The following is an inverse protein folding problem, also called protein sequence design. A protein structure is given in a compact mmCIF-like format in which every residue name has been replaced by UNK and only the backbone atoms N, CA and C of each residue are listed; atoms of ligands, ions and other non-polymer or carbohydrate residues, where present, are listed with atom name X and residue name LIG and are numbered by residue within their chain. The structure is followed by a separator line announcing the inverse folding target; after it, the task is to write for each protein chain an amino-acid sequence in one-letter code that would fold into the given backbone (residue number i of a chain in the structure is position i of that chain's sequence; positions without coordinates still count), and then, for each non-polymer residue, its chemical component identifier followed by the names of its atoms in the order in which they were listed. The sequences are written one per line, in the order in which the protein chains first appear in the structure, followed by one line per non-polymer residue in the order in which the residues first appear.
data_IF_889830970088
#
_entry.id   IF_889830970088
#
_cell.length_a   1.000
_cell.length_b   1.000
_cell.length_c   1.000
_cell.angle_alpha   90.00
_cell.angle_beta   90.00
_cell.angle_gamma   90.00
#
_symmetry.space_group_name_H-M   'P 1'
#
loop_
_entity.id
_entity.type
_entity.pdbx_description
1 polymer ?
#
# COMPACT_ATOMS: atom_id res chain seq x y z
N UNK A 1 31.71 12.94 5.28
CA UNK A 1 31.78 14.40 5.15
C UNK A 1 30.57 14.68 5.83
N UNK A 2 29.56 14.42 6.09
CA UNK A 2 28.95 15.20 7.17
C UNK A 2 28.92 15.46 8.50
N UNK A 3 30.02 15.36 9.07
CA UNK A 3 31.10 15.59 10.25
C UNK A 3 31.18 17.04 9.88
N UNK A 4 31.54 18.08 8.57
CA UNK A 4 31.93 19.24 8.99
C UNK A 4 30.23 20.11 9.17
N UNK A 5 29.32 19.53 8.62
CA UNK A 5 28.66 20.48 8.35
C UNK A 5 27.07 19.90 9.72
N UNK A 6 27.36 18.77 10.78
CA UNK A 6 26.86 18.53 11.73
C UNK A 6 27.39 19.48 13.13
N UNK A 7 27.95 19.83 12.85
CA UNK A 7 28.69 21.41 13.88
C UNK A 7 27.85 22.57 13.69
N UNK A 8 27.34 23.16 12.91
CA UNK A 8 26.20 24.55 12.84
C UNK A 8 25.30 24.07 12.32
N UNK A 9 23.99 23.78 13.18
CA UNK A 9 23.01 23.88 12.89
C UNK A 9 21.98 24.89 12.37
N UNK A 10 22.85 25.84 11.84
CA UNK A 10 22.34 27.35 11.08
C UNK A 10 22.81 26.90 9.65
N UNK A 11 23.29 26.05 9.48
CA UNK A 11 23.82 26.02 7.58
C UNK A 11 23.01 25.34 6.78
N UNK A 12 22.09 24.00 7.44
CA UNK A 12 21.49 22.75 6.60
C UNK A 12 20.11 23.45 7.18
N UNK A 13 19.29 22.61 6.24
CA UNK A 13 17.74 23.03 6.30
C UNK A 13 16.90 21.14 5.73
N UNK A 14 15.76 20.91 6.76
CA UNK A 14 15.29 19.47 5.71
C UNK A 14 14.14 19.72 5.64
N UNK A 15 14.30 19.51 4.30
CA UNK A 15 13.29 19.42 3.27
C UNK A 15 12.08 18.33 3.73
N UNK A 16 10.91 19.00 3.84
CA UNK A 16 9.77 17.79 3.93
C UNK A 16 9.63 16.83 2.38
N UNK A 17 9.62 15.44 2.47
CA UNK A 17 9.84 14.62 1.29
C UNK A 17 8.71 13.20 2.33
N UNK A 18 8.42 12.49 1.02
CA UNK A 18 7.98 11.54 1.19
C UNK A 18 9.17 10.24 1.34
N UNK A 19 8.94 9.41 2.44
CA UNK A 19 10.08 8.55 2.83
C UNK A 19 10.54 7.59 1.54
N UNK A 20 10.32 7.55 0.35
CA UNK A 20 10.35 7.06 -0.88
C UNK A 20 10.08 8.11 -2.06
N UNK A 21 10.67 8.54 -2.97
CA UNK A 21 9.93 9.53 -4.00
C UNK A 21 9.39 8.77 -4.47
N UNK A 22 7.73 9.61 -4.95
CA UNK A 22 6.78 9.22 -5.48
C UNK A 22 6.25 10.57 -6.05
N UNK A 23 5.25 9.70 -7.17
CA UNK A 23 4.78 11.30 -7.71
C UNK A 23 3.29 11.05 -7.49
N UNK A 24 3.01 12.20 -6.27
CA UNK A 24 2.15 12.55 -5.65
C UNK A 24 0.71 12.67 -6.87
N UNK A 25 0.72 12.94 -7.48
CA UNK A 25 -0.42 13.01 -8.77
C UNK A 25 -0.87 11.92 -8.98
N UNK A 26 0.01 10.84 -9.35
CA UNK A 26 -0.40 9.65 -10.10
C UNK A 26 -1.21 8.26 -9.02
N UNK A 27 -0.11 8.21 -8.20
CA UNK A 27 -1.16 7.77 -6.93
C UNK A 27 -2.20 8.49 -6.49
N UNK A 28 -2.43 9.37 -6.34
CA UNK A 28 -4.00 10.14 -5.84
C UNK A 28 -4.71 10.17 -7.25
N UNK A 29 -4.69 10.24 -8.35
CA UNK A 29 -5.19 10.13 -9.53
C UNK A 29 -5.57 8.31 -9.98
N UNK A 30 -5.09 7.53 -9.08
CA UNK A 30 -4.97 6.00 -9.28
C UNK A 30 -5.33 5.71 -7.93
N UNK A 31 -6.06 6.60 -6.46
CA UNK A 31 -7.25 6.27 -6.05
C UNK A 31 -6.23 5.26 -5.13
N UNK A 32 -5.13 5.86 -4.67
CA UNK A 32 -3.84 5.67 -3.60
C UNK A 32 -4.04 6.52 -2.69
N UNK A 33 -4.44 7.52 -2.77
CA UNK A 33 -4.13 8.85 -2.41
C UNK A 33 -3.42 8.66 -0.28
N UNK A 34 -4.22 7.75 -0.01
CA UNK A 34 -3.62 6.97 1.53
C UNK A 34 -2.39 6.75 1.52
N UNK A 35 -2.07 5.61 0.77
CA UNK A 35 -0.53 5.15 0.87
C UNK A 35 0.30 6.76 0.74
N UNK A 36 0.27 7.40 -0.60
CA UNK A 36 0.99 8.21 -0.61
C UNK A 36 1.18 9.28 0.64
N UNK A 37 0.22 9.92 1.55
CA UNK A 37 -0.24 10.13 2.59
C UNK A 37 0.86 9.38 3.74
N UNK A 38 0.24 7.73 3.55
CA UNK A 38 1.79 7.30 4.76
C UNK A 38 3.14 7.56 4.30
N UNK A 39 3.47 7.38 3.44
CA UNK A 39 4.98 7.57 2.82
C UNK A 39 5.25 9.32 3.00
N UNK A 40 4.01 10.48 2.87
CA UNK A 40 5.05 11.50 3.13
C UNK A 40 4.94 11.74 4.87
N UNK A 41 3.67 10.85 5.48
CA UNK A 41 4.22 10.95 7.45
C UNK A 41 4.89 10.44 7.38
N UNK A 42 5.38 8.92 7.18
CA UNK A 42 6.51 8.19 7.48
C UNK A 42 8.01 9.10 7.01
N UNK A 43 7.81 10.04 5.91
CA UNK A 43 9.09 11.13 5.54
C UNK A 43 9.56 12.26 6.61
N UNK A 44 8.32 12.38 7.31
CA UNK A 44 8.57 13.66 8.48
C UNK A 44 8.93 13.14 9.60
N UNK A 45 8.26 11.86 9.92
CA UNK A 45 8.82 11.41 11.61
C UNK A 45 9.84 11.23 11.41
N UNK A 46 10.22 10.59 9.92
CA UNK A 46 12.10 10.55 10.31
C UNK A 46 12.90 11.38 10.02
N UNK A 47 12.47 12.48 9.13
CA UNK A 47 13.20 13.85 9.46
C UNK A 47 12.91 14.15 10.85
N UNK A 48 12.13 14.55 11.34
CA UNK A 48 11.73 14.93 12.61
C UNK A 48 12.70 14.22 13.75
N UNK A 49 13.14 13.26 13.28
CA UNK A 49 14.09 12.44 14.81
C UNK A 49 15.43 13.03 14.28
N UNK A 50 15.55 13.62 12.75
CA UNK A 50 16.86 13.94 12.66
C UNK A 50 17.30 15.40 13.37
N UNK A 51 16.31 16.34 12.61
CA UNK A 51 16.43 17.57 12.86
C UNK A 51 15.22 18.43 12.92
N UNK A 52 15.26 20.06 12.55
CA UNK A 52 14.78 20.94 12.10
C UNK A 52 13.96 20.93 10.86
N UNK A 53 13.08 20.72 10.70
CA UNK A 53 12.57 20.45 9.04
C UNK A 53 11.90 22.26 8.94
N UNK A 54 11.91 22.03 7.68
CA UNK A 54 11.43 23.25 6.86
C UNK A 54 10.44 23.49 7.25
N UNK A 55 9.48 25.06 6.76
CA UNK A 55 8.13 25.20 6.44
C UNK A 55 7.52 24.35 5.37
N UNK A 56 5.98 24.25 6.14
CA UNK A 56 5.36 22.81 5.39
C UNK A 56 5.09 23.45 4.24
N UNK A 57 5.41 24.77 3.57
CA UNK A 57 4.63 25.05 2.37
C UNK A 57 5.88 24.78 1.21
N UNK A 58 7.55 24.37 1.40
CA UNK A 58 8.55 24.35 0.43
C UNK A 58 8.66 22.74 -0.11
N UNK A 59 8.75 23.00 -1.13
CA UNK A 59 8.94 21.67 -2.10
C UNK A 59 10.53 22.07 -2.60
N UNK A 60 11.82 20.74 -2.68
CA UNK A 60 12.40 20.61 -3.38
C UNK A 60 11.96 19.64 -4.23
N UNK A 61 12.56 20.03 -5.60
CA UNK A 61 11.80 18.96 -6.99
C UNK A 61 12.97 17.95 -6.50
N UNK A 62 12.57 16.50 -6.85
CA UNK A 62 14.17 15.49 -7.01
C UNK A 62 13.63 14.73 -7.47
N UNK A 63 12.67 14.54 -8.59
CA UNK A 63 12.47 14.29 -9.78
C UNK A 63 12.15 14.75 -10.93
N UNK A 64 11.75 14.27 -12.40
CA UNK A 64 11.41 15.44 -12.99
C UNK A 64 9.92 15.96 -12.75
N UNK A 65 9.16 16.57 -12.48
CA UNK A 65 7.95 17.13 -12.20
C UNK A 65 6.97 17.88 -13.55
N UNK A 66 5.92 17.90 -13.41
CA UNK A 66 5.14 18.48 -14.49
C UNK A 66 3.74 19.01 -13.71
N UNK A 67 2.92 19.76 -14.60
CA UNK A 67 1.82 20.16 -13.97
C UNK A 67 0.99 19.75 -12.89
N UNK A 68 0.74 18.09 -13.50
CA UNK A 68 0.04 17.76 -12.07
C UNK A 68 0.45 16.91 -11.18
N UNK A 69 1.74 17.17 -10.98
CA UNK A 69 2.66 16.59 -9.61
C UNK A 69 2.13 18.60 -8.85
N UNK A 70 2.61 19.17 -9.73
CA UNK A 70 2.58 20.59 -9.41
C UNK A 70 1.12 20.92 -8.84
N UNK A 71 0.37 21.09 -9.35
CA UNK A 71 -1.36 21.41 -9.17
C UNK A 71 -1.39 20.16 -7.71
N UNK A 72 -1.03 18.97 -7.79
CA UNK A 72 -1.54 18.27 -6.79
C UNK A 72 -0.58 18.75 -5.17
N UNK A 73 0.63 19.14 -5.33
CA UNK A 73 1.39 19.58 -4.28
C UNK A 73 0.84 20.98 -3.79
N UNK A 74 0.49 22.03 -5.15
CA UNK A 74 -0.13 23.13 -4.65
C UNK A 74 -1.90 23.01 -4.05
N UNK A 75 -2.37 21.99 -3.81
CA UNK A 75 -3.44 21.70 -3.09
C UNK A 75 -3.49 21.39 -1.81
N UNK A 76 -2.13 20.38 -1.57
CA UNK A 76 -2.23 20.26 0.00
C UNK A 76 -1.43 21.08 0.67
N UNK A 77 -1.03 22.92 -0.03
CA UNK A 77 -0.77 23.96 0.80
C UNK A 77 0.43 24.02 0.46
N UNK A 78 1.63 23.17 -0.75
CA UNK A 78 2.34 24.23 -1.27
C UNK A 78 2.63 25.20 -1.98
N UNK A 79 3.66 26.03 -1.26
CA UNK A 79 3.61 27.43 -2.14
C UNK A 79 4.91 27.92 -2.79
N UNK A 80 6.01 27.42 -1.93
CA UNK A 80 7.31 27.43 -2.53
C UNK A 80 8.11 26.36 -3.00
N UNK A 81 8.72 26.41 -3.99
CA UNK A 81 9.41 25.39 -4.37
C UNK A 81 10.84 25.79 -4.96
N UNK A 82 11.60 24.52 -5.01
CA UNK A 82 12.64 24.70 -6.12
C UNK A 82 12.60 23.78 -6.99
N UNK A 83 12.63 24.03 -8.13
CA UNK A 83 12.94 23.32 -9.86
C UNK A 83 13.56 23.79 -10.66
N UNK A 84 13.99 22.48 -11.04
CA UNK A 84 14.66 22.01 -12.09
C UNK A 84 14.17 23.16 -13.60
N UNK A 85 15.21 23.84 -14.21
CA UNK A 85 14.67 24.48 -15.85
C UNK A 85 14.19 23.26 -16.91
N UNK A 86 14.71 22.20 -16.36
CA UNK A 86 14.38 21.01 -17.05
C UNK A 86 12.69 21.23 -16.84
N UNK A 87 12.26 20.97 -15.85
CA UNK A 87 10.94 21.21 -15.80
C UNK A 87 9.95 22.09 -16.27
N UNK A 88 10.41 23.25 -16.86
CA UNK A 88 9.82 24.24 -17.28
C UNK A 88 9.67 25.10 -18.74
N UNK A 89 8.20 25.35 -19.36
CA UNK A 89 8.55 25.45 -20.25
C UNK A 89 10.07 26.84 -20.74
N UNK A 90 10.49 26.36 -22.11
CA UNK A 90 12.26 26.77 -22.42
C UNK A 90 11.49 28.51 -22.75
N UNK A 91 12.14 29.43 -21.96
CA UNK A 91 11.94 30.84 -22.35
C UNK A 91 13.44 31.28 -22.48
N UNK A 92 13.36 32.70 -22.64
CA UNK A 92 14.59 33.22 -23.25
C UNK A 92 15.63 33.86 -21.77
N UNK A 93 15.34 33.54 -20.80
CA UNK A 93 16.18 33.37 -19.14
C UNK A 93 16.07 32.44 -18.58
N UNK A 94 16.40 31.21 -18.56
CA UNK A 94 16.33 30.39 -17.80
C UNK A 94 16.55 29.83 -16.81
N UNK A 95 17.47 31.16 -16.41
CA UNK A 95 18.24 30.80 -14.71
C UNK A 95 18.28 32.40 -13.97
N UNK A 96 16.53 32.82 -13.67
CA UNK A 96 16.66 33.86 -12.73
C UNK A 96 17.27 33.72 -11.94
N UNK A 97 18.09 34.70 -10.95
CA UNK A 97 18.95 34.65 -9.54
C UNK A 97 18.19 35.05 -8.68
N UNK A 98 17.06 35.25 -8.85
CA UNK A 98 16.07 35.53 -7.64
C UNK A 98 14.79 34.55 -8.25
N UNK A 99 13.99 34.67 -6.60
CA UNK A 99 13.01 33.68 -6.78
C UNK A 99 11.97 34.69 -8.12
N UNK A 100 11.21 33.42 -8.54
CA UNK A 100 10.06 33.85 -9.75
C UNK A 100 9.01 33.51 -9.22
N UNK A 101 7.55 33.71 -10.25
CA UNK A 101 6.59 33.22 -9.88
C UNK A 101 5.85 31.64 -11.05
N UNK A 102 5.72 31.02 -10.34
CA UNK A 102 5.86 29.55 -11.76
C UNK A 102 4.20 29.12 -11.78
N UNK A 103 3.70 29.20 -13.03
CA UNK A 103 2.40 29.17 -13.08
C UNK A 103 1.83 27.54 -13.76
N UNK A 104 0.99 26.95 -13.40
CA UNK A 104 -0.17 26.20 -13.89
C UNK A 104 -1.21 26.78 -14.36
N UNK A 105 -2.17 25.66 -15.36
CA UNK A 105 -3.44 26.67 -15.84
C UNK A 105 -4.58 27.04 -14.05
N UNK A 106 -3.84 26.61 -13.04
CA UNK A 106 -4.79 26.42 -11.90
C UNK A 106 -4.10 26.77 -10.80
N UNK A 107 -2.84 27.20 -10.50
CA UNK A 107 -1.72 26.87 -9.67
C UNK A 107 -0.84 28.10 -9.65
N UNK A 108 -0.58 28.71 -8.60
CA UNK A 108 0.29 29.66 -8.99
C UNK A 108 1.40 29.31 -7.45
N UNK A 109 3.19 29.11 -8.18
CA UNK A 109 4.13 28.99 -6.76
C UNK A 109 5.17 30.08 -6.77
N UNK A 110 5.90 30.38 -5.83
CA UNK A 110 6.95 31.12 -6.20
C UNK A 110 8.11 30.33 -5.83
N UNK A 111 9.45 30.46 -6.81
CA UNK A 111 10.03 29.22 -6.84
C UNK A 111 11.52 29.60 -7.10
N UNK A 112 12.57 28.95 -6.79
CA UNK A 112 14.02 29.05 -6.92
C UNK A 112 13.98 28.01 -8.50
N UNK A 113 15.01 28.74 -9.60
CA UNK A 113 15.35 27.81 -10.76
C UNK A 113 16.52 27.59 -10.16
N UNK A 114 16.93 26.07 -10.52
CA UNK A 114 18.17 25.50 -10.59
C UNK A 114 18.27 24.89 -12.15
N UNK A 115 19.39 25.25 -12.49
CA UNK A 115 20.07 24.15 -13.80
C UNK A 115 21.19 23.91 -13.75
N UNK A 116 21.84 23.48 -14.71
CA UNK A 116 23.60 22.39 -14.42
C UNK A 116 24.08 24.16 -14.94
N UNK A 117 24.57 24.76 -13.81
CA UNK A 117 25.28 25.43 -14.11
C UNK A 117 27.37 25.42 -14.24
N UNK A 118 27.28 24.61 -14.76
CA UNK A 118 28.96 23.52 -15.73
C UNK A 118 28.81 22.42 -15.69
N UNK A 119 28.19 21.95 -16.95
CA UNK A 119 27.66 20.57 -17.28
C UNK A 119 29.04 19.92 -17.46
N UNK A 120 28.63 18.79 -16.54
CA UNK A 120 30.17 17.72 -17.05
C UNK A 120 30.54 17.62 -18.43
N UNK A 121 31.67 17.83 -18.17
CA UNK A 121 32.43 17.25 -19.37
C UNK A 121 32.67 15.71 -20.06
N UNK A 122 33.37 15.01 -20.61
CA UNK A 122 33.61 13.82 -21.06
C UNK A 122 34.97 13.31 -20.06
N UNK A 123 35.74 13.96 -20.13
CA UNK A 123 36.65 14.32 -19.57
C UNK A 123 37.54 14.76 -18.52
N UNK A 124 36.19 14.94 -17.41
CA UNK A 124 36.11 16.02 -16.25
C UNK A 124 37.23 14.71 -15.06
N UNK A 125 37.78 14.98 -14.41
CA UNK A 125 37.76 14.13 -12.77
C UNK A 125 36.52 14.79 -11.89
N UNK A 126 36.51 14.44 -10.73
CA UNK A 126 35.16 14.70 -9.81
C UNK A 126 36.16 16.32 -9.57
N UNK A 127 37.51 16.24 -9.38
CA UNK A 127 37.85 17.54 -9.00
C UNK A 127 37.95 18.69 -9.66
N UNK A 128 38.32 18.55 -11.06
CA UNK A 128 38.03 19.71 -12.15
C UNK A 128 37.16 19.99 -12.20
N UNK A 129 35.96 19.12 -12.31
CA UNK A 129 34.27 19.46 -12.53
C UNK A 129 33.85 20.58 -11.15
N UNK A 130 34.61 19.98 -10.22
CA UNK A 130 34.42 21.22 -9.38
C UNK A 130 34.63 22.14 -9.21
N UNK A 131 35.86 22.23 -9.57
CA UNK A 131 36.65 23.97 -9.97
C UNK A 131 36.46 24.54 -10.75
N UNK A 132 35.46 23.68 -11.90
CA UNK A 132 34.77 24.50 -13.02
C UNK A 132 33.91 25.08 -12.41
N UNK A 133 32.87 24.25 -11.62
CA UNK A 133 31.48 24.95 -10.77
C UNK A 133 31.91 26.32 -10.11
N UNK A 134 33.17 26.23 -9.21
CA UNK A 134 33.69 27.13 -8.32
C UNK A 134 33.88 28.35 -9.30
N UNK A 135 34.60 28.25 -10.51
CA UNK A 135 35.10 29.34 -10.91
C UNK A 135 33.75 29.92 -12.23
N UNK A 136 32.67 29.22 -12.04
CA UNK A 136 31.67 29.52 -12.72
C UNK A 136 30.88 30.68 -11.60
N UNK A 137 30.69 29.78 -10.79
CA UNK A 137 30.22 31.02 -9.13
C UNK A 137 31.22 32.17 -8.91
N UNK A 138 32.18 32.20 -8.99
CA UNK A 138 33.40 32.87 -9.02
C UNK A 138 33.03 34.13 -10.26
N UNK A 139 32.98 33.70 -11.10
CA UNK A 139 32.34 35.05 -12.43
C UNK A 139 31.05 35.53 -12.40
N UNK A 140 30.11 34.64 -12.11
CA UNK A 140 28.91 35.33 -11.61
C UNK A 140 28.84 36.47 -10.14
N UNK A 141 29.71 36.09 -8.83
CA UNK A 141 29.81 37.22 -7.93
C UNK A 141 30.21 38.22 -8.64
N UNK A 142 31.54 38.08 -9.33
CA UNK A 142 32.12 39.45 -10.19
C UNK A 142 31.67 40.11 -11.57
N UNK A 143 30.59 39.60 -12.01
CA UNK A 143 29.74 40.71 -13.27
C UNK A 143 28.83 40.35 -12.63
N UNK A 144 27.89 40.25 -12.07
CA UNK A 144 26.40 40.51 -11.50
C UNK A 144 26.01 41.36 -10.78
N UNK A 145 25.58 42.25 -10.70
CA UNK A 145 24.90 42.90 -9.49
C UNK A 145 24.11 42.01 -8.52
N UNK A 146 24.46 42.80 -7.25
CA UNK A 146 23.86 41.65 -6.17
C UNK A 146 22.45 42.56 -5.47
N UNK A 147 21.27 41.89 -4.94
CA UNK A 147 21.81 39.96 -4.54
C UNK A 147 21.35 39.25 -5.99
N UNK A 148 21.91 38.11 -5.68
CA UNK A 148 21.89 37.52 -6.76
C UNK A 148 22.03 35.67 -6.26
N UNK A 149 20.63 34.97 -6.06
CA UNK A 149 20.75 33.75 -5.65
C UNK A 149 21.69 32.54 -7.01
N UNK A 150 22.46 31.98 -6.31
CA UNK A 150 22.88 30.52 -7.33
C UNK A 150 22.50 29.50 -6.33
N UNK A 151 21.35 28.67 -6.97
CA UNK A 151 20.72 27.21 -6.82
C UNK A 151 21.53 26.23 -7.59
N UNK A 152 22.36 25.25 -6.92
CA UNK A 152 22.85 24.31 -7.86
C UNK A 152 22.60 22.60 -7.25
N UNK A 153 22.04 21.85 -8.09
CA UNK A 153 21.60 20.51 -7.98
C UNK A 153 22.96 19.96 -7.31
N UNK A 154 23.03 18.79 -6.31
CA UNK A 154 23.89 18.17 -6.00
C UNK A 154 23.68 16.81 -5.90
N UNK A 155 22.50 16.12 -5.99
CA UNK A 155 21.95 15.12 -6.36
C UNK A 155 22.51 14.02 -6.75
N UNK A 156 22.83 12.46 -6.23
CA UNK A 156 23.89 11.58 -6.85
C UNK A 156 23.83 11.55 -8.23
N UNK A 157 22.86 11.61 -9.09
CA UNK A 157 22.83 11.31 -10.52
C UNK A 157 23.95 12.59 -10.79
N UNK A 158 23.57 13.62 -10.45
CA UNK A 158 24.32 14.88 -11.05
C UNK A 158 25.91 15.29 -10.69
N UNK A 159 26.10 14.69 -9.11
CA UNK A 159 27.05 14.99 -8.20
C UNK A 159 27.73 13.76 -8.16
N UNK A 160 29.01 12.46 -7.85
CA UNK A 160 29.39 12.40 -7.05
C UNK A 160 29.87 12.68 -5.64
N UNK A 161 30.22 11.38 -4.96
CA UNK A 161 30.75 12.09 -3.28
C UNK A 161 31.77 12.94 -3.69
N UNK A 162 32.62 12.67 -3.91
CA UNK A 162 33.85 13.22 -4.42
C UNK A 162 34.04 14.69 -4.99
N UNK A 163 33.10 14.84 -5.99
CA UNK A 163 32.93 16.08 -6.57
C UNK A 163 32.13 17.02 -5.33
N UNK A 164 31.50 16.24 -4.71
CA UNK A 164 30.56 17.77 -3.71
C UNK A 164 31.72 17.57 -2.73
N UNK A 165 32.49 16.71 -2.34
CA UNK A 165 33.42 17.05 -0.86
C UNK A 165 33.99 18.12 -1.30
N UNK A 166 35.25 18.11 -2.62
CA UNK A 166 35.57 19.37 -3.35
C UNK A 166 34.79 20.48 -3.60
N UNK A 167 33.87 20.46 -3.94
CA UNK A 167 32.99 22.32 -4.48
C UNK A 167 32.48 22.22 -3.01
N UNK A 168 32.21 21.53 -1.85
CA UNK A 168 31.89 22.32 -0.58
C UNK A 168 32.98 22.63 -0.02
N UNK A 169 34.31 22.19 -0.35
CA UNK A 169 35.78 22.39 0.57
C UNK A 169 35.77 24.14 -0.45
N UNK A 170 35.78 24.08 -1.43
CA UNK A 170 35.75 25.10 -2.33
C UNK A 170 35.18 26.65 -2.19
N UNK A 171 33.83 26.00 -1.90
CA UNK A 171 32.63 27.16 -1.46
C UNK A 171 33.31 27.62 -0.09
N UNK A 172 33.54 26.89 1.36
CA UNK A 172 34.21 27.17 2.01
C UNK A 172 35.50 28.62 2.55
N UNK A 173 35.94 28.02 1.27
CA UNK A 173 37.13 29.18 1.11
C UNK A 173 37.00 30.79 0.29
N UNK A 174 35.94 30.94 -0.30
CA UNK A 174 35.66 31.29 -0.76
C UNK A 174 34.55 32.97 -0.14
N UNK A 175 35.41 34.18 0.26
CA UNK A 175 34.89 35.11 1.22
C UNK A 175 33.72 35.39 0.81
N UNK A 176 33.20 35.55 -0.81
CA UNK A 176 32.21 36.54 -1.43
C UNK A 176 30.81 35.75 -1.76
N UNK A 177 30.94 34.60 -1.44
CA UNK A 177 29.94 33.82 -1.66
C UNK A 177 29.22 33.19 -0.08
N UNK A 178 28.15 33.10 0.37
CA UNK A 178 27.23 33.28 1.45
C UNK A 178 26.55 31.98 1.26
N UNK A 179 26.04 30.48 1.90
CA UNK A 179 25.80 29.36 2.03
C UNK A 179 23.63 30.41 2.54
N UNK A 180 23.05 30.31 1.99
CA UNK A 180 21.52 30.26 2.33
C UNK A 180 20.69 29.57 2.46
N UNK A 181 19.74 29.43 3.39
CA UNK A 181 18.84 27.86 3.25
C UNK A 181 17.98 28.84 2.14
N UNK A 182 17.14 27.77 1.54
CA UNK A 182 16.34 27.33 0.66
C UNK A 182 15.12 28.44 0.98
N UNK A 183 14.39 28.09 2.31
CA UNK A 183 13.18 28.86 2.96
C UNK A 183 13.26 30.27 2.80
N UNK A 184 15.57 30.79 3.30
CA UNK A 184 15.10 32.21 3.18
C UNK A 184 15.70 32.70 2.20
N UNK A 185 16.34 32.14 0.98
CA UNK A 185 16.26 32.40 -0.40
C UNK A 185 15.19 32.71 -1.02
N UNK A 186 14.15 31.80 -1.07
CA UNK A 186 12.76 31.85 -1.60
C UNK A 186 11.98 33.26 -0.93
N UNK A 187 11.75 33.86 0.25
CA UNK A 187 11.52 34.96 0.89
C UNK A 187 11.45 35.97 0.68
N UNK A 188 12.74 36.10 -0.64
CA UNK A 188 13.37 37.38 -1.12
C UNK A 188 12.88 37.90 -2.34
N UNK A 189 12.75 39.02 -2.41
CA UNK A 189 11.89 39.84 -3.58
C UNK A 189 12.20 39.17 -4.88
N UNK A 190 10.68 39.13 -5.52
CA UNK A 190 10.56 38.71 -6.77
C UNK A 190 11.48 39.35 -8.05
N UNK A 191 12.15 38.39 -8.82
CA UNK A 191 12.80 39.20 -10.03
C UNK A 191 11.60 39.68 -10.60
N UNK A 192 11.93 41.02 -11.53
CA UNK A 192 10.57 41.26 -12.04
C UNK A 192 11.13 41.82 -13.56
N UNK A 193 10.47 42.18 -14.12
CA UNK A 193 10.93 42.43 -16.00
C UNK A 193 11.21 44.25 -15.87
N UNK A 194 11.74 44.42 -16.84
CA UNK A 194 11.95 46.28 -17.23
C UNK A 194 10.43 47.18 -16.33
N UNK A 195 9.60 46.59 -16.79
CA UNK A 195 7.97 46.85 -16.58
C UNK A 195 8.04 47.01 -14.78
N UNK A 196 8.77 46.11 -14.41
CA UNK A 196 8.31 46.08 -12.32
C UNK A 196 7.44 44.98 -12.26
N UNK A 197 7.02 44.11 -13.43
CA UNK A 197 6.16 43.15 -13.36
C UNK A 197 7.08 41.70 -13.12
N UNK A 198 6.37 41.04 -11.77
CA UNK A 198 7.29 39.69 -11.46
C UNK A 198 7.56 38.82 -12.92
N UNK A 199 8.86 38.31 -12.89
CA UNK A 199 8.96 37.28 -13.85
C UNK A 199 8.16 36.13 -14.09
N UNK A 200 7.14 35.54 -14.64
CA UNK A 200 6.34 34.27 -14.58
C UNK A 200 6.86 32.89 -15.56
N UNK A 201 7.12 32.25 -15.37
CA UNK A 201 7.42 31.00 -15.87
C UNK A 201 6.42 29.49 -15.76
N UNK A 202 6.35 28.91 -16.81
CA UNK A 202 4.94 28.02 -17.19
C UNK A 202 5.63 26.59 -17.07
N UNK A 203 4.86 25.56 -16.23
CA UNK A 203 5.05 24.57 -15.71
C UNK A 203 4.98 23.36 -17.16
N UNK A 204 5.70 22.93 -17.34
CA UNK A 204 5.68 21.99 -18.91
C UNK A 204 4.51 20.64 -18.26
N UNK A 205 3.68 20.69 -18.89
CA UNK A 205 2.57 19.67 -19.45
C UNK A 205 3.42 18.30 -19.41
N UNK A 206 3.39 17.13 -18.74
CA UNK A 206 3.77 15.98 -19.60
C UNK A 206 3.14 15.20 -20.65
N UNK A 207 3.46 14.76 -21.51
CA UNK A 207 2.72 14.05 -22.74
C UNK A 207 1.96 13.05 -21.89
N UNK A 208 0.98 12.75 -22.58
CA UNK A 208 -0.27 11.85 -21.53
C UNK A 208 0.69 10.48 -21.06
N UNK A 209 0.99 10.31 -19.91
CA UNK A 209 1.36 9.15 -19.84
C UNK A 209 0.69 8.05 -19.56
N UNK A 210 1.53 6.89 -20.15
CA UNK A 210 0.46 5.86 -19.99
C UNK A 210 0.63 5.09 -18.53
N UNK A 211 -0.85 5.19 -18.01
CA UNK A 211 -1.19 5.22 -16.00
C UNK A 211 -0.63 3.86 -16.21
N UNK A 212 0.36 3.63 -14.82
CA UNK A 212 0.33 2.48 -14.46
C UNK A 212 -0.75 2.05 -14.28
N UNK A 213 -0.92 0.48 -14.36
CA UNK A 213 -1.52 -0.79 -13.88
C UNK A 213 -1.41 -0.87 -11.89
N UNK A 214 -2.35 -0.25 -11.07
CA UNK A 214 -2.10 -0.99 -10.12
C UNK A 214 -3.03 -2.06 -9.67
N UNK A 215 -3.48 -2.48 -10.28
CA UNK A 215 -4.39 -3.59 -9.98
C UNK A 215 -3.49 -4.92 -9.07
N UNK A 216 -2.59 -5.27 -9.45
CA UNK A 216 -1.51 -5.94 -8.84
C UNK A 216 -1.39 -5.61 -7.60
N UNK A 217 -1.06 -4.53 -7.36
CA UNK A 217 -0.33 -3.50 -6.28
C UNK A 217 -1.69 -4.12 -4.95
N UNK A 218 -2.94 -3.81 -5.56
CA UNK A 218 -4.26 -3.55 -4.82
C UNK A 218 -4.38 -5.77 -4.36
N UNK A 219 -3.78 -6.20 -5.48
CA UNK A 219 -4.19 -7.34 -4.98
C UNK A 219 -3.14 -7.60 -3.93
N UNK A 220 -2.11 -7.57 -4.05
CA UNK A 220 -0.91 -7.52 -3.27
C UNK A 220 -1.52 -7.07 -1.81
N UNK A 221 -2.42 -5.91 -1.71
CA UNK A 221 -2.53 -5.23 -0.38
C UNK A 221 -3.89 -6.36 -0.17
N UNK A 222 -4.37 -6.75 -0.44
CA UNK A 222 -5.98 -7.57 -0.58
C UNK A 222 -5.53 -8.99 0.09
N UNK A 223 -4.55 -9.82 -0.47
CA UNK A 223 -3.45 -10.89 0.17
C UNK A 223 -2.72 -10.74 1.37
N UNK A 224 -2.44 -9.57 1.94
CA UNK A 224 -1.48 -9.39 2.73
C UNK A 224 -2.13 -8.97 4.34
N UNK A 225 -3.55 -8.17 3.93
CA UNK A 225 -5.05 -7.65 4.93
C UNK A 225 -5.13 -9.28 5.18
N UNK A 226 -5.72 -9.99 4.28
CA UNK A 226 -6.23 -11.39 4.28
C UNK A 226 -5.39 -12.08 5.55
N UNK A 227 -3.60 -11.94 5.24
CA UNK A 227 -2.60 -12.77 5.92
C UNK A 227 -2.70 -12.27 7.41
N UNK A 228 -2.79 -11.32 7.43
CA UNK A 228 -2.50 -10.48 8.42
C UNK A 228 -3.64 -10.77 9.53
N UNK A 229 -4.98 -10.94 9.29
CA UNK A 229 -5.97 -11.49 9.81
C UNK A 229 -5.69 -13.33 10.44
N UNK A 230 -5.63 -13.36 9.53
CA UNK A 230 -4.95 -14.66 9.98
C UNK A 230 -3.97 -15.08 11.33
N UNK A 231 -3.21 -14.30 11.19
CA UNK A 231 -2.18 -14.23 12.50
C UNK A 231 -1.87 -13.50 13.79
N UNK A 232 -1.47 -14.18 14.69
CA UNK A 232 -1.22 -13.27 15.82
C UNK A 232 -0.35 -12.24 15.48
N UNK A 233 -0.15 -11.34 16.63
CA UNK A 233 0.25 -10.09 16.62
C UNK A 233 2.25 -10.39 16.69
N UNK A 234 2.85 -11.57 17.53
CA UNK A 234 3.86 -11.77 17.66
C UNK A 234 4.41 -12.75 16.38
N UNK A 235 3.87 -13.31 15.21
CA UNK A 235 4.11 -13.77 14.65
C UNK A 235 3.43 -13.06 13.10
N UNK A 236 3.76 -11.47 13.23
CA UNK A 236 3.17 -10.65 12.40
C UNK A 236 4.49 -10.27 11.87
N UNK A 237 5.51 -10.70 12.13
CA UNK A 237 7.09 -9.90 11.77
C UNK A 237 7.35 -10.13 9.88
N UNK A 238 6.79 -11.38 9.72
CA UNK A 238 7.12 -11.41 8.13
C UNK A 238 6.35 -10.61 7.30
N UNK A 239 4.60 -10.68 8.28
CA UNK A 239 3.87 -10.12 7.09
C UNK A 239 4.23 -8.53 6.88
N UNK A 240 4.89 -7.89 8.24
CA UNK A 240 4.96 -6.09 8.44
C UNK A 240 6.52 -6.00 7.56
N UNK A 241 7.37 -6.72 7.39
CA UNK A 241 8.67 -6.59 6.72
C UNK A 241 7.50 -6.46 4.70
N UNK A 242 6.77 -7.23 4.42
CA UNK A 242 6.50 -7.44 3.41
C UNK A 242 4.93 -6.12 2.91
N UNK A 243 4.34 -5.73 4.10
CA UNK A 243 3.47 -4.63 4.26
C UNK A 243 4.59 -3.27 3.47
N UNK A 244 5.55 -3.13 4.45
CA UNK A 244 6.44 -2.26 4.34
C UNK A 244 7.29 -2.32 2.64
N UNK A 245 7.85 -3.21 2.27
CA UNK A 245 7.99 -3.43 1.16
C UNK A 245 6.85 -3.15 -0.27
N UNK A 246 5.62 -3.53 0.28
CA UNK A 246 5.03 -3.13 -0.67
C UNK A 246 4.29 -1.67 -1.12
N UNK A 247 5.05 -0.89 0.35
CA UNK A 247 4.42 0.26 0.51
C UNK A 247 5.46 1.05 0.00
N UNK A 248 6.78 0.59 -0.13
CA UNK A 248 7.86 1.18 -0.76
C UNK A 248 8.14 1.00 -2.11
N UNK A 249 7.21 -0.48 -2.58
CA UNK A 249 7.43 -0.49 -3.95
C UNK A 249 6.93 0.99 -4.99
N UNK A 250 6.10 1.20 -4.35
CA UNK A 250 5.87 3.10 -4.72
C UNK A 250 6.54 3.30 -4.95
N UNK A 251 7.60 3.60 -4.90
CA UNK A 251 8.83 4.96 -4.99
C UNK A 251 8.95 4.64 -7.04
N UNK A 252 8.80 6.34 -7.50
CA UNK A 252 9.12 6.50 -8.75
C UNK A 252 10.52 5.90 -9.35
N UNK A 253 11.64 5.49 -8.16
CA UNK A 253 12.83 4.95 -8.97
C UNK A 253 13.26 3.58 -8.67
N UNK A 254 12.10 3.02 -8.66
CA UNK A 254 11.89 1.42 -9.02
C UNK A 254 11.13 1.51 -10.70
N UNK A 255 11.80 0.67 -11.59
CA UNK A 255 11.18 0.23 -12.84
C UNK A 255 9.88 -0.50 -12.48
N UNK A 256 8.84 -0.56 -13.27
CA UNK A 256 7.30 -0.84 -13.28
C UNK A 256 8.01 -2.69 -13.13
N UNK A 257 8.84 -3.26 -14.14
CA UNK A 257 8.80 -4.63 -14.01
C UNK A 257 9.27 -5.17 -12.58
N UNK A 258 9.98 -4.31 -11.76
CA UNK A 258 10.60 -4.43 -10.39
C UNK A 258 9.31 -4.19 -9.43
N UNK A 259 8.93 -3.06 -9.77
CA UNK A 259 7.23 -3.10 -9.13
C UNK A 259 6.31 -4.18 -8.88
N UNK A 260 6.24 -4.67 -9.95
CA UNK A 260 5.31 -6.01 -10.48
C UNK A 260 6.27 -7.29 -10.12
N UNK A 261 7.18 -7.21 -9.76
CA UNK A 261 8.19 -8.51 -9.57
C UNK A 261 7.55 -8.58 -7.77
N UNK A 262 7.86 -7.65 -7.02
CA UNK A 262 7.60 -7.29 -5.60
C UNK A 262 6.13 -7.63 -5.59
N UNK A 263 5.40 -6.68 -6.14
CA UNK A 263 3.96 -7.59 -5.58
C UNK A 263 3.38 -8.73 -6.18
N UNK A 264 3.75 -9.18 -7.14
CA UNK A 264 3.64 -11.01 -7.46
C UNK A 264 3.85 -11.49 -6.51
N UNK A 265 5.38 -11.67 -6.05
CA UNK A 265 5.95 -12.20 -5.18
C UNK A 265 5.74 -11.94 -3.74
N UNK A 266 4.72 -10.73 -2.97
CA UNK A 266 4.15 -10.83 -2.31
C UNK A 266 2.41 -11.45 -2.38
N UNK A 267 1.69 -11.65 -2.87
CA UNK A 267 0.96 -12.58 -3.51
C UNK A 267 1.07 -14.11 -3.67
N UNK A 268 1.94 -14.59 -4.31
CA UNK A 268 2.62 -15.92 -4.02
C UNK A 268 3.05 -16.06 -3.02
N UNK A 269 3.44 -15.36 -2.02
CA UNK A 269 4.08 -15.42 -0.35
C UNK A 269 2.78 -16.21 0.09
N UNK A 270 1.46 -15.38 0.07
CA UNK A 270 0.59 -15.31 1.14
C UNK A 270 0.07 -16.64 0.51
N UNK A 271 -0.41 -17.17 -0.39
CA UNK A 271 -0.57 -17.96 -1.47
C UNK A 271 0.16 -19.36 -1.08
N UNK A 272 1.43 -19.68 -1.41
CA UNK A 272 2.16 -20.41 -0.58
C UNK A 272 1.63 -21.10 1.21
N UNK A 273 1.81 -19.95 1.55
CA UNK A 273 1.19 -19.88 3.16
C UNK A 273 -0.12 -20.18 3.01
N UNK A 274 -1.74 -19.87 2.55
CA UNK A 274 -2.61 -20.68 2.56
C UNK A 274 -2.48 -22.13 2.17
N UNK A 275 -1.94 -22.19 1.13
CA UNK A 275 -1.77 -24.35 0.83
C UNK A 275 -1.16 -25.01 1.87
N UNK A 276 -0.92 -24.53 2.68
CA UNK A 276 -0.61 -25.10 4.08
C UNK A 276 -1.23 -25.27 4.58
N UNK A 277 -2.89 -24.89 4.61
CA UNK A 277 -3.65 -25.06 5.25
C UNK A 277 -4.73 -26.12 3.92
N UNK A 278 -5.20 -27.58 4.35
CA UNK A 278 -6.12 -28.39 4.13
C UNK A 278 -7.53 -28.23 4.81
N UNK A 279 -8.53 -28.16 4.04
CA UNK A 279 -10.06 -28.23 4.19
C UNK A 279 -10.45 -29.94 4.68
N UNK A 280 -11.51 -30.38 4.88
CA UNK A 280 -11.78 -31.85 5.56
C UNK A 280 -11.66 -32.40 3.71
N UNK A 281 -11.43 -33.67 4.13
CA UNK A 281 -11.08 -34.48 2.96
C UNK A 281 -12.79 -34.96 2.82
N UNK A 282 -12.69 -34.68 1.27
CA UNK A 282 -14.33 -34.98 0.35
C UNK A 282 -15.03 -36.72 0.69
N UNK A 283 -15.15 -36.73 2.00
CA UNK A 283 -15.94 -37.73 2.67
C UNK A 283 -17.37 -37.44 2.42
N UNK A 284 -18.26 -38.77 2.33
CA UNK A 284 -19.49 -38.95 2.59
C UNK A 284 -20.06 -38.88 4.27
N UNK A 285 -20.74 -37.55 4.53
CA UNK A 285 -20.95 -37.60 6.00
C UNK A 285 -22.27 -38.51 5.79
N UNK A 286 -22.52 -39.42 6.95
CA UNK A 286 -24.00 -40.06 6.69
C UNK A 286 -24.71 -39.90 8.05
N UNK A 287 -25.55 -39.42 8.01
CA UNK A 287 -26.58 -38.82 9.00
C UNK A 287 -27.47 -39.61 9.32
N UNK A 288 -27.83 -40.59 10.66
CA UNK A 288 -28.65 -41.66 10.90
C UNK A 288 -29.61 -40.96 11.66
N UNK A 289 -29.50 -40.06 12.01
CA UNK A 289 -30.79 -38.57 12.21
C UNK A 289 -30.99 -37.29 11.51
N UNK A 290 -31.96 -36.69 12.47
CA UNK A 290 -31.89 -35.08 12.00
C UNK A 290 -31.45 -34.27 12.13
N UNK A 291 -30.32 -34.71 13.73
CA UNK A 291 -29.60 -33.58 13.66
C UNK A 291 -28.24 -34.47 14.33
N UNK A 292 -27.30 -33.91 13.88
CA UNK A 292 -25.68 -35.42 14.64
C UNK A 292 -24.71 -34.31 14.60
N UNK A 293 -24.02 -34.85 15.73
CA UNK A 293 -22.69 -34.16 15.49
C UNK A 293 -21.37 -34.91 14.74
N UNK A 294 -21.04 -33.83 13.64
CA UNK A 294 -20.14 -34.31 12.43
C UNK A 294 -18.80 -33.74 12.84
N UNK A 295 -17.79 -34.53 13.12
CA UNK A 295 -16.41 -34.26 13.33
C UNK A 295 -15.96 -33.74 11.73
N UNK A 296 -15.30 -32.48 11.92
CA UNK A 296 -14.84 -31.97 10.77
C UNK A 296 -13.03 -31.95 11.13
N UNK A 297 -12.12 -32.45 10.42
CA UNK A 297 -10.25 -32.46 10.75
C UNK A 297 -10.16 -31.19 9.64
N UNK A 298 -9.15 -30.52 10.30
CA UNK A 298 -8.01 -29.58 9.54
C UNK A 298 -7.22 -29.60 9.59
N UNK A 299 -6.28 -29.45 8.68
CA UNK A 299 -5.21 -29.90 8.81
C UNK A 299 -4.34 -28.15 8.62
N UNK A 300 -3.76 -27.85 9.60
CA UNK A 300 -2.17 -26.71 9.32
C UNK A 300 -1.17 -27.20 9.27
N UNK A 301 -0.38 -27.10 8.43
CA UNK A 301 1.09 -27.49 8.18
C UNK A 301 1.83 -26.38 8.26
N UNK A 302 1.38 -25.26 8.41
CA UNK A 302 2.60 -24.33 8.72
C UNK A 302 2.65 -24.80 10.51
N UNK A 303 4.15 -23.79 10.42
CA UNK A 303 4.34 -23.49 12.25
C UNK A 303 3.86 -22.69 12.95
N UNK A 304 2.46 -21.96 12.43
CA UNK A 304 2.32 -21.14 13.18
C UNK A 304 0.92 -21.35 13.14
N UNK A 305 -0.23 -20.72 14.65
CA UNK A 305 -1.63 -20.68 14.60
C UNK A 305 -1.99 -20.05 13.52
N UNK A 306 -2.89 -20.13 12.94
CA UNK A 306 -3.82 -19.28 12.13
C UNK A 306 -5.41 -19.30 12.36
N UNK A 307 -5.73 -18.03 12.30
CA UNK A 307 -7.30 -17.75 12.37
C UNK A 307 -7.73 -18.01 10.92
N UNK A 308 -8.81 -18.85 10.67
CA UNK A 308 -9.67 -18.82 9.54
C UNK A 308 -11.12 -18.84 10.29
N UNK A 309 -11.86 -18.21 9.17
CA UNK A 309 -13.11 -18.61 9.19
C UNK A 309 -13.92 -19.39 8.07
N UNK A 310 -14.76 -20.53 9.02
CA UNK A 310 -15.37 -21.80 8.18
C UNK A 310 -16.98 -21.14 8.24
N UNK A 311 -17.01 -21.42 6.41
CA UNK A 311 -18.05 -21.18 6.32
C UNK A 311 -18.80 -22.80 5.51
N UNK A 312 -20.13 -23.04 6.04
CA UNK A 312 -20.74 -23.89 5.50
C UNK A 312 -21.92 -23.97 4.80
N UNK A 313 -22.27 -24.41 3.61
CA UNK A 313 -23.14 -23.37 2.71
C UNK A 313 -23.90 -24.73 2.29
N UNK A 314 -25.32 -25.16 2.91
CA UNK A 314 -26.27 -25.54 1.71
C UNK A 314 -27.27 -25.34 2.28
N UNK A 315 -28.65 -25.73 1.02
CA UNK A 315 -29.78 -25.42 1.14
C UNK A 315 -30.86 -26.51 1.97
N UNK A 316 -30.15 -27.52 2.24
CA UNK A 316 -30.62 -28.18 3.29
C UNK A 316 -30.35 -28.79 4.13
N UNK A 317 -29.30 -28.41 5.08
CA UNK A 317 -28.68 -27.86 6.51
C UNK A 317 -28.83 -26.71 6.96
N UNK A 318 -29.44 -26.70 8.35
CA UNK A 318 -28.81 -25.52 9.40
C UNK A 318 -27.60 -26.13 10.18
N UNK A 319 -26.41 -25.16 10.46
CA UNK A 319 -25.36 -25.21 11.22
C UNK A 319 -25.91 -24.85 13.20
N UNK A 320 -26.25 -25.58 14.06
CA UNK A 320 -27.07 -24.88 15.62
C UNK A 320 -25.85 -24.75 16.30
N UNK A 321 -24.67 -24.76 15.75
CA UNK A 321 -23.49 -23.98 16.71
C UNK A 321 -22.51 -22.28 16.26
N UNK A 322 -23.29 -22.24 14.82
CA UNK A 322 -23.06 -20.89 14.34
C UNK A 322 -23.96 -19.82 14.92
N UNK A 323 -23.66 -18.90 15.00
CA UNK A 323 -24.20 -17.61 15.59
C UNK A 323 -25.08 -16.67 14.86
N UNK A 324 -25.06 -17.28 13.39
CA UNK A 324 -25.38 -16.56 12.65
C UNK A 324 -25.97 -17.60 11.23
N UNK A 325 -25.60 -18.65 11.58
CA UNK A 325 -26.25 -19.78 10.68
C UNK A 325 -25.26 -20.30 10.09
N UNK A 326 -24.49 -19.45 9.51
CA UNK A 326 -23.36 -20.17 8.23
C UNK A 326 -21.89 -19.46 8.34
N UNK A 327 -21.60 -19.18 9.64
CA UNK A 327 -20.11 -19.06 9.54
C UNK A 327 -19.64 -19.08 11.40
N UNK A 328 -18.22 -19.45 11.44
CA UNK A 328 -17.79 -18.89 12.66
C UNK A 328 -16.36 -19.10 12.06
N UNK A 329 -15.51 -18.29 13.56
CA UNK A 329 -14.52 -18.36 13.43
C UNK A 329 -13.59 -19.87 14.44
N UNK A 330 -11.98 -20.28 13.77
CA UNK A 330 -11.69 -20.95 13.92
C UNK A 330 -10.33 -21.08 14.11
N UNK A 331 -9.36 -21.23 15.34
CA UNK A 331 -8.03 -21.38 15.32
C UNK A 331 -7.47 -22.84 15.14
N UNK A 332 -6.27 -22.66 14.19
CA UNK A 332 -6.01 -24.07 13.71
C UNK A 332 -4.59 -23.76 14.06
N UNK A 333 -4.53 -24.74 15.13
CA UNK A 333 -3.02 -25.16 15.77
C UNK A 333 -2.16 -25.75 14.52
N UNK A 334 -1.07 -25.77 14.76
CA UNK A 334 0.02 -26.65 14.06
C UNK A 334 -0.24 -28.23 13.93
N UNK A 335 -0.72 -28.45 12.94
CA UNK A 335 -1.09 -30.12 13.10
C UNK A 335 -2.63 -30.07 12.09
N UNK A 336 -2.93 -31.39 13.16
CA UNK A 336 -4.60 -31.59 13.20
C UNK A 336 -5.36 -31.18 13.92
N UNK A 337 -6.64 -30.61 13.77
CA UNK A 337 -7.59 -30.04 14.70
C UNK A 337 -8.96 -30.28 14.38
N UNK A 338 -9.47 -31.26 15.05
CA UNK A 338 -10.97 -31.46 14.54
C UNK A 338 -12.24 -30.66 15.53
N UNK A 339 -13.17 -30.74 14.96
CA UNK A 339 -13.63 -29.95 15.81
C UNK A 339 -15.14 -30.71 14.83
N UNK A 340 -16.44 -30.43 16.39
CA UNK A 340 -17.45 -31.22 15.98
C UNK A 340 -18.44 -30.16 16.08
N UNK A 341 -19.41 -30.23 14.83
CA UNK A 341 -20.92 -29.33 14.41
C UNK A 341 -21.51 -30.46 14.22
N UNK A 342 -22.68 -29.08 15.17
CA UNK A 342 -23.83 -30.02 15.46
C UNK A 342 -24.75 -29.68 13.98
N UNK A 343 -24.91 -30.29 12.91
CA UNK A 343 -25.29 -30.17 11.80
C UNK A 343 -26.92 -30.87 12.08
N UNK A 344 -27.86 -29.85 11.74
CA UNK A 344 -29.65 -30.14 11.11
C UNK A 344 -29.82 -30.43 9.97
N UNK A 345 -30.57 -31.77 9.34
CA UNK A 345 -30.99 -31.76 8.65
C UNK A 345 -32.62 -31.59 7.93
N UNK A 346 -32.62 -30.50 7.14
CA UNK A 346 -33.87 -30.22 6.99
C UNK A 346 -34.87 -30.76 5.66
N UNK A 347 -34.04 -31.88 5.16
CA UNK A 347 -34.91 -32.86 4.47
C UNK A 347 -34.22 -34.20 4.40
N UNK A 348 -35.06 -35.58 4.40
CA UNK A 348 -34.01 -36.22 3.63
C UNK A 348 -33.76 -36.19 2.31
N UNK A 349 -32.58 -37.13 2.56
CA UNK A 349 -32.00 -37.70 1.13
C UNK A 349 -30.14 -37.35 1.27
N UNK A 350 -29.17 -37.41 -0.50
CA UNK A 350 -28.52 -37.22 -0.26
C UNK A 350 -28.29 -35.63 -1.05
N UNK A 351 -27.23 -34.55 -0.36
CA UNK A 351 -27.45 -33.73 -0.78
C UNK A 351 -26.17 -32.90 -1.15
N UNK A 352 -25.66 -32.24 -1.80
CA UNK A 352 -23.94 -31.16 -1.50
C UNK A 352 -24.21 -29.86 -0.51
N UNK A 353 -22.90 -30.51 -0.17
CA UNK A 353 -22.47 -29.22 0.96
C UNK A 353 -21.14 -28.87 0.50
N UNK A 354 -21.05 -27.37 0.49
CA UNK A 354 -19.85 -26.31 0.46
C UNK A 354 -19.09 -26.54 1.82
N UNK A 355 -18.02 -26.80 1.86
CA UNK A 355 -17.17 -26.30 3.15
C UNK A 355 -16.01 -25.16 2.55
N UNK A 356 -16.25 -23.98 2.85
CA UNK A 356 -15.10 -23.15 2.66
C UNK A 356 -14.33 -22.83 3.87
N UNK A 357 -13.14 -22.22 3.96
CA UNK A 357 -12.06 -21.79 4.68
C UNK A 357 -11.75 -19.88 4.00
N UNK A 358 -12.24 -19.19 4.88
CA UNK A 358 -11.92 -17.92 4.67
C UNK A 358 -10.79 -17.32 5.59
N UNK A 359 -10.24 -16.68 4.95
CA UNK A 359 -9.42 -15.21 5.93
C UNK A 359 -10.54 -14.42 6.72
N UNK A 360 -9.94 -14.54 7.74
CA UNK A 360 -11.54 -13.52 8.88
C UNK A 360 -12.10 -12.19 8.42
N UNK A 361 -11.31 -11.84 7.52
CA UNK A 361 -11.84 -10.44 7.30
C UNK A 361 -12.45 -11.03 5.31
N UNK A 362 -12.95 -11.94 5.51
CA UNK A 362 -13.73 -12.40 3.88
C UNK A 362 -13.22 -12.31 2.47
N UNK A 363 -11.48 -11.67 2.86
CA UNK A 363 -10.96 -10.75 1.50
C UNK A 363 -10.20 -12.46 0.56
N UNK A 364 -10.24 -13.24 0.74
CA UNK A 364 -9.53 -15.00 0.16
C UNK A 364 -10.05 -15.91 0.93
N UNK A 365 -10.50 -16.27 -0.17
CA UNK A 365 -10.80 -18.15 0.01
C UNK A 365 -9.24 -18.88 0.35
N UNK A 366 -9.48 -19.10 1.33
CA UNK A 366 -8.14 -20.59 1.47
C UNK A 366 -8.15 -21.24 0.71
N UNK A 367 -9.19 -22.44 1.07
CA UNK A 367 -9.75 -23.63 0.66
C UNK A 367 -11.24 -23.69 0.60
N UNK A 368 -11.59 -24.19 -1.06
CA UNK A 368 -12.87 -24.52 -0.50
C UNK A 368 -12.64 -25.98 -1.26
N UNK A 369 -13.85 -27.18 -0.84
CA UNK A 369 -14.09 -28.50 -0.98
C UNK A 369 -15.38 -28.49 -0.94
N UNK A 370 -15.95 -29.45 -2.02
CA UNK A 370 -17.59 -29.95 -1.81
C UNK A 370 -17.46 -31.55 -1.37
N UNK A 371 -18.23 -31.68 -0.52
CA UNK A 371 -18.90 -32.71 0.28
C UNK A 371 -20.37 -33.46 -0.32
N UNK A 372 -20.87 -34.53 -0.27
CA UNK A 372 -22.24 -34.96 -0.13
C UNK A 372 -22.65 -35.52 1.65
N UNK A 373 -23.45 -35.04 1.84
CA UNK A 373 -24.17 -35.39 3.19
C UNK A 373 -25.62 -36.27 2.52
N UNK A 374 -25.56 -37.45 3.03
CA UNK A 374 -26.48 -38.89 3.24
C UNK A 374 -27.31 -38.56 4.76
N UNK A 375 -28.61 -38.10 4.52
CA UNK A 375 -29.48 -38.16 5.27
C UNK A 375 -30.50 -38.58 5.73
N UNK A 376 -30.57 -39.45 6.39
CA UNK A 376 -31.77 -40.65 7.14
C UNK A 376 -33.05 -40.30 7.55
N UNK A 377 -33.97 -39.43 7.48
CA UNK A 377 -34.58 -39.15 8.54
C UNK A 377 -35.71 -40.41 8.55
N UNK A 378 -36.36 -40.55 9.62
CA UNK A 378 -37.58 -41.41 9.24
C UNK A 378 -38.87 -40.72 9.24
N UNK A 379 -39.30 -41.39 7.97
CA UNK A 379 -40.74 -40.13 7.68
C UNK A 379 -41.70 -40.30 8.84
N UNK A 380 -42.21 -39.41 9.24
CA UNK A 380 -43.06 -39.02 9.96
C UNK A 380 -44.47 -39.97 9.56
N UNK A 381 -45.22 -40.33 7.95
CA UNK A 381 -46.00 -40.83 7.55
C UNK A 381 -45.46 -42.82 8.23
N UNK A 382 -44.38 -43.57 8.34
CA UNK A 382 -44.33 -44.44 8.67
C UNK A 382 -44.71 -44.41 10.25
N UNK A 383 -44.07 -43.80 11.37
CA UNK A 383 -44.79 -43.84 12.45
C UNK A 383 -45.98 -43.35 12.16
N UNK A 384 -46.73 -42.59 11.70
CA UNK A 384 -48.54 -42.43 11.51
C UNK A 384 -48.81 -43.59 10.80
N UNK A 385 -48.75 -44.72 10.42
CA UNK A 385 -49.31 -45.70 9.96
C UNK A 385 -49.07 -47.03 10.75
N UNK A 386 -47.76 -47.12 11.10
CA UNK A 386 -47.77 -48.01 12.61
C UNK A 386 -48.86 -47.52 13.44
N UNK A 387 -48.90 -46.10 13.91
CA UNK A 387 -49.65 -46.02 14.91
C UNK A 387 -51.16 -46.37 14.38
N UNK A 388 -51.35 -45.62 13.55
CA UNK A 388 -52.95 -46.29 12.49
C UNK A 388 -53.17 -47.93 12.74
N UNK A 389 -52.11 -48.46 11.93
CA UNK A 389 -52.02 -49.84 12.01
C UNK A 389 -52.72 -50.59 13.40
N UNK A 390 -51.68 -50.26 14.50
CA UNK A 390 -51.82 -50.52 15.85
C UNK A 390 -53.52 -50.00 16.38
N UNK A 391 -53.77 -48.54 16.12
CA UNK A 391 -55.49 -48.23 16.62
C UNK A 391 -56.49 -49.34 16.06
N UNK A 392 -56.28 -49.25 14.42
CA UNK A 392 -56.82 -50.60 13.87
C UNK A 392 -56.85 -51.74 14.41
N UNK A 393 -55.81 -52.45 14.59
CA UNK A 393 -55.68 -53.91 15.14
C UNK A 393 -56.06 -53.82 16.99
N UNK A 394 -56.08 -52.79 17.14
CA UNK A 394 -56.58 -52.66 18.69
C UNK A 394 -58.72 -52.72 18.36
N UNK A 395 -59.15 -51.53 17.82
CA UNK A 395 -60.36 -51.54 17.54
C UNK A 395 -60.58 -53.01 16.90
N UNK A 396 -60.75 -53.43 15.68
CA UNK A 396 -60.21 -54.65 15.54
C UNK A 396 -60.59 -55.71 16.25
N UNK A 397 -59.94 -56.10 17.65
CA UNK A 397 -59.62 -56.83 18.53
C UNK A 397 -60.55 -56.58 19.44
N UNK A 398 -61.23 -55.48 19.84
CA UNK A 398 -61.96 -54.91 20.96
C UNK A 398 -63.53 -55.63 19.84
N UNK A 399 -63.93 -55.21 18.77
CA UNK A 399 -65.03 -55.83 18.05
C UNK A 399 -65.12 -57.01 17.81
N UNK A 400 -64.06 -58.33 17.37
CA UNK A 400 -64.14 -59.41 17.30
C UNK A 400 -63.98 -59.63 18.37
N UNK A 401 -63.61 -59.61 19.79
CA UNK A 401 -63.75 -60.22 21.63
C UNK A 401 -65.62 -59.61 21.62
N UNK A 402 -66.32 -58.77 20.96
CA UNK A 402 -67.70 -58.61 21.48
C UNK A 402 -68.35 -59.22 20.44
N UNK A 403 -68.36 -59.24 19.08
CA UNK A 403 -68.93 -60.81 18.44
C UNK A 403 -68.98 -61.97 19.06
N UNK A 404 -67.78 -62.61 20.24
CA UNK A 404 -67.53 -64.12 20.25
C UNK A 404 -68.70 -63.33 20.96
N UNK A 405 -69.05 -63.06 22.55
CA UNK A 405 -70.16 -62.68 23.79
C UNK A 405 -71.54 -62.91 23.21
N UNK A 406 -72.08 -62.84 21.57
CA UNK A 406 -73.53 -63.03 21.60
C UNK A 406 -73.77 -64.17 20.11
N UNK A 407 -73.29 -65.36 20.94
CA UNK A 407 -74.07 -66.65 19.88
C UNK A 407 -73.11 -67.84 20.09
#
# INVERSE_FOLDING_TARGET
TFKLWEQNNQSHELIRSSFVPIDEALLTNAGLGTEASLLIEKGLETLISIGSVAPSTLWIETNATDVSQFDTRWARGIRHAVLSSKSLVATDNLNPRQPVEIRSQNSLMTALIFDDLAPRQLKDSPHSAAHRTLSHLATIAFTQESPKFVTLDISPDEADSTFTDYLLEGIASLFFIEPLLASEAIGKPLAVTAAGVPLQYQMKDKASAIRPDFSVYRKAKTHLSAYRSMIRDEDATDHDNFSQELLYSLSDDLKELEQQTIWRRIIDYVRQRSSLLDAPPEETVQMTSRSAAVPFSFQNRSKTALRVELRIISEKITVEDFDDGETTTLVLEPGITTHRFNLRSLSSGSFPIKIELLSPNGSLVLSETQSVIRATAPTGVGLALTLGAALFLAIWWIADSRRRRSL
#
